data_IF_880919659529
#
_entry.id   IF_880919659529
#
_cell.length_a   1.000
_cell.length_b   1.000
_cell.length_c   1.000
_cell.angle_alpha   90.00
_cell.angle_beta   90.00
_cell.angle_gamma   90.00
#
_symmetry.space_group_name_H-M   'P 1'
#
loop_
_entity.id
_entity.type
_entity.pdbx_description
1 polymer ?
#
# COMPACT_ATOMS: atom_id res chain seq x y z
N UNK A 1 1.16 20.50 -8.48
CA UNK A 1 1.81 19.68 -7.63
C UNK A 1 1.07 19.23 -6.31
N UNK A 2 -0.01 19.37 -5.99
CA UNK A 2 -1.22 19.32 -5.18
C UNK A 2 -1.91 17.64 -5.64
N UNK A 3 -1.79 17.17 -6.80
CA UNK A 3 -2.00 15.78 -7.17
C UNK A 3 -0.94 14.56 -6.65
N UNK A 4 0.21 14.71 -6.81
CA UNK A 4 1.28 14.04 -6.32
C UNK A 4 1.48 13.65 -4.76
N UNK A 5 1.14 15.24 -4.18
CA UNK A 5 0.93 14.73 -2.97
C UNK A 5 -0.08 14.33 -2.12
N UNK A 6 -1.38 14.55 -2.31
CA UNK A 6 -2.55 13.95 -2.48
C UNK A 6 -2.45 12.35 -2.48
N UNK A 7 -1.82 12.03 -3.80
CA UNK A 7 -1.77 9.99 -4.10
C UNK A 7 -0.56 9.80 -2.97
N UNK A 8 0.81 10.59 -2.36
CA UNK A 8 1.25 9.97 -1.79
C UNK A 8 0.63 10.12 -0.26
N UNK A 9 -0.13 10.98 0.20
CA UNK A 9 -1.18 10.89 1.46
C UNK A 9 -2.69 9.86 1.24
N UNK A 10 -2.89 9.58 0.75
CA UNK A 10 -3.94 8.76 0.30
C UNK A 10 -3.07 6.91 0.53
N UNK A 11 -2.08 7.00 -0.24
CA UNK A 11 -1.04 6.37 -0.01
C UNK A 11 -0.29 5.55 1.24
N UNK A 12 -0.29 6.56 2.25
CA UNK A 12 0.33 6.40 3.36
C UNK A 12 -1.14 5.99 4.30
N UNK A 13 -2.54 6.89 4.13
CA UNK A 13 -3.57 6.27 4.77
C UNK A 13 -4.20 4.81 4.52
N UNK A 14 -3.91 4.68 3.37
CA UNK A 14 -4.35 2.88 2.96
C UNK A 14 -3.30 1.72 3.85
N UNK A 15 -2.25 2.46 3.64
CA UNK A 15 -1.01 1.05 4.44
C UNK A 15 -1.48 1.11 5.64
N UNK A 16 -1.64 2.65 6.87
CA UNK A 16 -2.77 2.50 8.42
C UNK A 16 -3.47 1.79 8.57
N UNK A 17 -4.64 2.57 7.23
CA UNK A 17 -5.99 1.27 7.50
C UNK A 17 -5.68 -0.36 7.34
N UNK A 18 -5.00 -0.53 6.00
CA UNK A 18 -4.85 -1.97 5.95
C UNK A 18 -3.92 -2.77 6.93
N UNK A 19 -2.92 -1.84 7.71
CA UNK A 19 -2.37 -2.17 8.90
C UNK A 19 -3.14 -2.88 9.96
N UNK A 20 -4.17 -1.40 10.40
CA UNK A 20 -5.30 -2.08 11.11
C UNK A 20 -5.94 -3.07 10.88
N UNK A 21 -6.28 -2.91 9.94
CA UNK A 21 -7.45 -4.34 9.63
C UNK A 21 -6.93 -5.80 10.17
N UNK A 22 -5.33 -6.14 9.21
CA UNK A 22 -4.77 -6.99 9.45
C UNK A 22 -4.60 -7.50 11.14
N UNK A 23 -4.01 -6.19 11.73
CA UNK A 23 -3.93 -6.61 13.27
C UNK A 23 -5.26 -7.13 14.03
N UNK A 24 -6.17 -6.78 12.91
CA UNK A 24 -7.93 -7.07 13.90
C UNK A 24 -7.69 -8.22 13.74
N UNK A 25 -7.66 -8.97 12.46
CA UNK A 25 -7.60 -10.36 11.95
C UNK A 25 -6.99 -11.26 12.71
N UNK A 26 -5.55 -10.76 13.40
CA UNK A 26 -4.45 -11.32 14.05
C UNK A 26 -5.08 -11.24 15.38
N UNK A 27 -5.76 -10.07 16.27
CA UNK A 27 -6.41 -9.89 17.42
C UNK A 27 -7.58 -11.69 17.57
N UNK A 28 -8.56 -11.63 16.32
CA UNK A 28 -9.45 -12.29 16.20
C UNK A 28 -8.70 -13.73 16.45
N UNK A 29 -8.18 -14.23 15.68
CA UNK A 29 -7.15 -15.50 16.22
C UNK A 29 -6.78 -15.51 17.41
N UNK A 30 -5.89 -14.33 18.32
CA UNK A 30 -6.23 -14.68 19.39
C UNK A 30 -7.24 -15.39 20.26
N UNK A 31 -8.17 -14.46 20.36
CA UNK A 31 -9.35 -15.08 21.05
C UNK A 31 -10.18 -16.37 20.31
N UNK A 32 -9.82 -16.55 19.24
CA UNK A 32 -10.47 -18.10 18.99
C UNK A 32 -9.70 -18.84 18.61
N UNK A 33 -8.68 -18.95 19.69
CA UNK A 33 -7.49 -19.70 19.56
C UNK A 33 -8.14 -21.27 20.08
N UNK A 34 -9.69 -21.55 20.07
CA UNK A 34 -9.96 -22.97 20.20
C UNK A 34 -10.03 -23.17 19.08
N UNK A 35 -10.74 -22.31 18.13
CA UNK A 35 -11.03 -23.21 16.43
C UNK A 35 -10.33 -24.34 16.47
N UNK A 36 -10.28 -25.39 15.65
CA UNK A 36 -10.22 -26.40 14.87
C UNK A 36 -8.62 -25.95 14.41
N UNK A 37 -7.58 -26.79 14.06
CA UNK A 37 -6.40 -26.98 13.36
C UNK A 37 -6.47 -26.24 11.65
N UNK A 38 -7.69 -26.98 11.34
CA UNK A 38 -7.84 -26.67 10.16
C UNK A 38 -8.61 -25.55 9.28
N UNK A 39 -8.97 -24.77 10.68
CA UNK A 39 -9.93 -23.24 10.37
C UNK A 39 -8.77 -22.19 10.61
N UNK A 40 -7.97 -22.78 11.50
CA UNK A 40 -6.88 -21.90 11.66
C UNK A 40 -5.91 -21.77 10.01
N UNK A 41 -5.25 -22.88 9.73
CA UNK A 41 -4.87 -22.81 8.48
C UNK A 41 -5.18 -22.47 7.42
N UNK A 42 -6.66 -22.72 6.89
CA UNK A 42 -7.05 -21.89 6.34
C UNK A 42 -7.06 -20.70 6.16
N UNK A 43 -7.33 -19.78 7.28
CA UNK A 43 -7.33 -18.52 7.44
C UNK A 43 -6.11 -17.82 7.34
N UNK A 44 -4.59 -18.22 8.02
CA UNK A 44 -3.29 -17.69 8.04
C UNK A 44 -3.10 -17.86 6.56
N UNK A 45 -3.57 -18.68 5.56
CA UNK A 45 -3.36 -18.97 3.68
C UNK A 45 -4.14 -17.85 3.46
N UNK A 46 -5.49 -17.95 3.61
CA UNK A 46 -5.89 -16.21 3.46
C UNK A 46 -5.54 -15.35 3.58
N UNK A 47 -5.05 -15.15 4.80
CA UNK A 47 -4.39 -13.86 5.28
C UNK A 47 -3.58 -13.48 4.71
N UNK A 48 -2.19 -14.86 5.05
CA UNK A 48 -0.89 -14.21 3.90
C UNK A 48 -0.77 -13.98 2.53
N UNK A 49 -2.13 -14.65 1.65
CA UNK A 49 -2.25 -14.48 0.41
C UNK A 49 -2.79 -12.93 0.18
N UNK A 50 -3.80 -12.47 1.25
CA UNK A 50 -4.14 -11.21 1.09
C UNK A 50 -3.25 -10.26 1.66
N UNK A 51 -2.31 -10.52 2.45
CA UNK A 51 -1.09 -9.45 2.55
C UNK A 51 0.12 -9.15 1.90
N UNK A 52 -0.05 -10.13 1.21
CA UNK A 52 1.15 -10.84 -0.23
C UNK A 52 0.57 -9.77 -1.32
N UNK A 53 -0.78 -9.21 -1.32
CA UNK A 53 -1.10 -8.62 -2.39
C UNK A 53 -1.38 -7.14 -2.26
N UNK A 54 -1.40 -6.68 -1.49
CA UNK A 54 -1.37 -5.81 -0.33
C UNK A 54 -0.72 -5.53 0.00
N UNK A 55 1.06 -5.99 0.38
CA UNK A 55 2.18 -5.52 0.29
C UNK A 55 2.93 -4.73 -1.34
N UNK A 56 2.79 -5.83 -2.20
CA UNK A 56 3.00 -5.69 -3.38
C UNK A 56 2.35 -4.56 -4.24
N UNK A 57 1.20 -4.31 -4.00
CA UNK A 57 0.29 -3.32 -4.84
C UNK A 57 0.81 -1.92 -3.96
N UNK A 58 1.00 -1.97 -2.43
CA UNK A 58 1.76 -0.98 -1.99
C UNK A 58 3.40 -0.25 -2.64
N UNK A 59 3.90 -1.06 -2.53
CA UNK A 59 5.04 -0.87 -3.37
C UNK A 59 5.15 -0.60 -4.74
N UNK A 60 4.21 -1.11 -5.80
CA UNK A 60 4.26 -1.28 -6.94
C UNK A 60 3.27 0.58 -7.37
N UNK A 61 2.34 0.68 -6.23
CA UNK A 61 1.72 2.40 -6.62
C UNK A 61 2.73 3.45 -5.99
N UNK A 62 4.20 2.86 -4.85
CA UNK A 62 4.46 3.65 -4.41
C UNK A 62 5.61 3.84 -5.77
N UNK A 63 6.20 3.26 -6.53
CA UNK A 63 7.12 3.11 -7.63
C UNK A 63 6.28 4.27 -9.05
N UNK A 64 5.43 3.70 -9.08
CA UNK A 64 4.75 4.39 -10.24
C UNK A 64 4.56 6.19 -9.60
N UNK A 65 4.14 6.35 -8.77
CA UNK A 65 3.93 7.38 -7.75
C UNK A 65 5.32 8.66 -7.94
N UNK A 66 6.12 7.74 -7.80
CA UNK A 66 7.76 8.46 -8.12
C UNK A 66 8.13 8.31 -9.25
N UNK A 67 7.89 7.85 -10.58
CA UNK A 67 7.85 7.72 -11.82
C UNK A 67 7.59 8.73 -12.23
N UNK A 68 6.24 9.05 -12.51
CA UNK A 68 5.68 9.99 -12.46
C UNK A 68 5.95 11.42 -12.29
N UNK A 69 6.36 11.38 -10.36
CA UNK A 69 7.04 12.55 -10.32
C UNK A 69 8.21 13.53 -11.26
N UNK A 70 9.21 12.07 -11.54
CA UNK A 70 10.28 12.32 -11.96
C UNK A 70 10.23 13.08 -13.44
N UNK A 71 9.27 12.22 -14.15
CA UNK A 71 8.33 13.03 -15.51
C UNK A 71 8.08 14.30 -15.31
N UNK A 72 7.50 14.37 -14.44
CA UNK A 72 6.52 15.82 -14.10
C UNK A 72 7.94 16.98 -13.81
N UNK A 73 8.84 16.68 -13.13
CA UNK A 73 10.06 17.61 -12.71
C UNK A 73 10.92 17.72 -13.94
N UNK A 74 11.09 16.55 -15.00
CA UNK A 74 11.82 16.51 -16.01
C UNK A 74 11.06 17.68 -17.04
N UNK A 75 10.16 17.46 -17.16
CA UNK A 75 9.00 18.64 -18.25
C UNK A 75 9.08 19.76 -17.59
N UNK A 76 9.03 20.17 -16.37
CA UNK A 76 8.70 21.47 -16.15
C UNK A 76 10.45 22.24 -15.79
N UNK A 77 11.56 21.30 -15.77
CA UNK A 77 12.74 21.55 -16.44
C UNK A 77 13.04 22.01 -17.80
N UNK A 78 13.02 21.27 -18.10
CA UNK A 78 12.99 21.23 -20.40
C UNK A 78 12.12 22.45 -20.64
N UNK A 79 10.87 23.10 -20.03
CA UNK A 79 9.73 24.01 -20.43
C UNK A 79 10.51 24.99 -20.10
N UNK A 80 11.33 25.79 -18.64
CA UNK A 80 11.97 26.69 -18.28
C UNK A 80 13.38 26.98 -19.21
N UNK A 81 13.68 26.40 -19.82
CA UNK A 81 15.15 26.32 -20.50
C UNK A 81 14.82 27.46 -21.65
N UNK A 82 13.20 27.04 -22.42
CA UNK A 82 13.01 27.71 -23.71
C UNK A 82 12.68 29.37 -23.85
N UNK A 83 13.13 30.17 -22.82
CA UNK A 83 13.35 31.69 -22.64
C UNK A 83 14.29 32.31 -22.50
N UNK A 84 16.02 31.49 -22.13
CA UNK A 84 16.65 32.51 -22.34
C UNK A 84 17.71 32.46 -23.76
#
# INVERSE_FOLDING_TARGET
MGTIDELKSELRLFKIVITAIFSICLFYLTFHSEQGIFDKVCFLSFFGYLQYHFIMGYFETKRAIKFYQELIDKYKKERNIIYE
#
